data_IF_416071587280
#
_entry.id   IF_416071587280
#
_cell.length_a   1.000
_cell.length_b   1.000
_cell.length_c   1.000
_cell.angle_alpha   90.00
_cell.angle_beta   90.00
_cell.angle_gamma   90.00
#
_symmetry.space_group_name_H-M   'P 1'
#
loop_
_entity.id
_entity.type
_entity.pdbx_description
1 polymer ?
#
# COMPACT_ATOMS: atom_id res chain seq x y z
N UNK A 1 -5.38 -4.28 23.37
CA UNK A 1 -5.57 -3.68 21.79
C UNK A 1 -5.10 -4.58 20.86
N UNK A 2 -5.81 -4.88 19.42
CA UNK A 2 -4.96 -6.26 18.72
C UNK A 2 -4.25 -5.52 18.05
N UNK A 3 -3.08 -5.53 17.96
CA UNK A 3 -1.81 -5.58 17.05
C UNK A 3 -1.89 -6.26 16.14
N UNK A 4 -2.47 -5.96 14.85
CA UNK A 4 -2.65 -7.16 14.11
C UNK A 4 -1.44 -7.52 13.07
N UNK A 5 -0.55 -8.79 13.11
CA UNK A 5 0.56 -9.05 12.31
C UNK A 5 0.30 -9.35 10.80
N UNK A 6 1.32 -9.94 10.57
CA UNK A 6 1.79 -9.22 8.84
C UNK A 6 1.23 -10.09 7.89
N UNK A 7 1.50 -9.61 6.60
CA UNK A 7 0.58 -9.62 5.41
C UNK A 7 -0.98 -9.87 5.01
N UNK A 8 -1.62 -9.86 6.27
CA UNK A 8 -2.98 -9.85 5.83
C UNK A 8 -4.10 -8.68 5.77
N UNK A 9 -2.71 -7.47 5.96
CA UNK A 9 -3.23 -6.15 6.14
C UNK A 9 -3.28 -5.40 4.93
N UNK A 10 -2.91 -5.62 4.40
CA UNK A 10 -3.07 -5.33 2.46
C UNK A 10 -3.51 -4.13 2.52
N UNK A 11 -5.32 -4.21 2.70
CA UNK A 11 -5.57 -2.74 2.57
C UNK A 11 -5.53 -1.72 3.52
N UNK A 12 -5.06 -1.54 4.92
CA UNK A 12 -4.71 -1.08 6.00
C UNK A 12 -3.22 -0.36 5.03
N UNK A 13 -2.12 -1.26 4.77
CA UNK A 13 -0.99 -0.80 3.78
C UNK A 13 -1.36 0.42 3.04
N UNK A 14 -1.98 -0.13 2.13
CA UNK A 14 -2.76 1.35 1.14
C UNK A 14 -3.48 2.60 1.57
N UNK A 15 -4.17 2.07 2.85
CA UNK A 15 -4.90 3.06 3.23
C UNK A 15 -3.90 4.17 3.89
N UNK A 16 -2.82 3.62 4.67
CA UNK A 16 -1.83 4.17 5.31
C UNK A 16 -0.86 4.48 4.21
N UNK A 17 -0.30 4.16 3.64
CA UNK A 17 0.14 4.78 2.08
C UNK A 17 -0.40 6.47 1.69
N UNK A 18 -1.98 6.03 1.35
CA UNK A 18 -2.43 7.37 0.87
C UNK A 18 -2.24 8.50 1.74
N UNK A 19 -2.82 7.72 2.97
CA UNK A 19 -2.86 8.68 4.19
C UNK A 19 -1.67 9.61 4.31
N UNK A 20 -0.23 8.96 4.11
CA UNK A 20 0.78 9.45 4.52
C UNK A 20 1.39 10.77 3.48
N UNK A 21 0.71 10.25 2.12
CA UNK A 21 0.91 10.88 1.17
C UNK A 21 0.09 12.12 1.00
N UNK A 22 -1.16 11.91 1.78
CA UNK A 22 -2.04 13.00 1.80
C UNK A 22 -2.89 12.96 0.63
N UNK A 23 -2.43 11.91 -0.26
CA UNK A 23 -3.43 11.57 -1.72
C UNK A 23 -4.75 11.34 -1.83
N UNK A 24 -5.33 11.45 -2.83
CA UNK A 24 -6.99 10.63 -2.85
C UNK A 24 -7.02 9.07 -3.40
N UNK A 25 -7.73 8.50 -3.69
CA UNK A 25 -7.54 6.86 -4.13
C UNK A 25 -7.27 7.33 -5.49
N UNK A 26 -7.79 7.80 -6.05
CA UNK A 26 -7.33 8.21 -7.59
C UNK A 26 -6.13 8.91 -7.51
N UNK A 27 -5.59 9.74 -7.34
CA UNK A 27 -4.16 9.96 -6.89
C UNK A 27 -3.38 8.62 -6.80
N UNK A 28 -3.28 8.21 -6.24
CA UNK A 28 -2.77 6.99 -5.22
C UNK A 28 -2.58 6.04 -6.38
N UNK A 29 -4.11 5.72 -7.37
CA UNK A 29 -3.93 4.85 -8.50
C UNK A 29 -2.88 5.49 -9.64
N UNK A 30 -2.84 6.36 -9.88
CA UNK A 30 -2.29 7.34 -10.79
C UNK A 30 -0.63 7.11 -10.69
N UNK A 31 -0.43 6.99 -9.19
CA UNK A 31 0.97 6.97 -8.93
C UNK A 31 1.26 5.74 -8.94
N UNK A 32 0.52 4.74 -8.71
CA UNK A 32 0.75 3.04 -9.33
C UNK A 32 0.34 2.68 -10.41
N UNK A 33 0.23 3.88 -11.33
CA UNK A 33 -0.55 3.05 -12.33
C UNK A 33 -1.45 2.05 -12.75
N UNK A 34 -2.08 2.01 -11.68
CA UNK A 34 -3.34 0.97 -11.75
C UNK A 34 -4.71 2.42 -11.50
N UNK A 35 -5.75 1.44 -11.78
CA UNK A 35 -7.24 2.24 -12.33
C UNK A 35 -7.85 2.73 -10.80
N UNK A 36 -8.66 3.64 -10.45
CA UNK A 36 -8.88 3.78 -9.16
C UNK A 36 -10.16 2.65 -8.75
N UNK A 37 -10.65 2.09 -9.29
CA UNK A 37 -11.39 0.90 -8.88
C UNK A 37 -10.75 -0.31 -8.27
N UNK A 38 -9.49 -0.44 -9.00
CA UNK A 38 -8.15 -1.50 -8.29
C UNK A 38 -8.21 -0.90 -7.20
N UNK A 39 -7.59 0.31 -6.38
CA UNK A 39 -7.31 0.58 -5.16
C UNK A 39 -8.43 0.44 -4.54
N UNK A 40 -9.24 1.06 -4.34
CA UNK A 40 -10.88 0.72 -3.77
C UNK A 40 -10.82 -0.68 -3.68
N UNK A 41 -10.95 -1.75 -4.49
CA UNK A 41 -10.66 -3.03 -4.62
C UNK A 41 -9.74 -3.19 -3.37
N UNK A 42 -8.40 -3.64 -3.34
CA UNK A 42 -7.82 -3.25 -2.30
C UNK A 42 -7.81 -2.73 -1.08
N UNK A 43 -8.37 -1.39 -0.74
CA UNK A 43 -8.84 -0.84 0.55
C UNK A 43 -9.65 -1.72 1.06
N UNK A 44 -10.79 -1.90 0.32
CA UNK A 44 -11.96 -3.33 0.91
C UNK A 44 -11.57 -4.33 0.92
N UNK A 45 -10.59 -4.97 0.79
CA UNK A 45 -9.94 -6.26 0.55
C UNK A 45 -11.00 -7.07 -0.35
N UNK A 46 -11.45 -6.26 -1.02
CA UNK A 46 -12.16 -7.44 -1.79
C UNK A 46 -11.27 -7.81 -3.56
N UNK A 47 -10.06 -7.51 -3.57
CA UNK A 47 -9.15 -7.72 -4.26
C UNK A 47 -7.52 -8.03 -3.78
N UNK A 48 -6.94 -8.78 -3.69
CA UNK A 48 -5.54 -8.66 -3.74
C UNK A 48 -4.37 -8.31 -5.03
N UNK A 49 -3.45 -7.66 -5.02
CA UNK A 49 -2.67 -6.87 -5.97
C UNK A 49 -1.94 -7.83 -6.05
N UNK A 50 -1.76 -7.86 -7.61
CA UNK A 50 -0.36 -8.84 -8.46
C UNK A 50 0.47 -8.50 -7.82
N UNK A 51 1.55 -9.40 -8.31
CA UNK A 51 2.63 -8.80 -7.85
C UNK A 51 3.86 -7.98 -8.56
N UNK A 52 3.87 -7.50 -9.68
CA UNK A 52 3.44 -5.87 -9.96
C UNK A 52 2.67 -5.04 -9.59
N UNK A 53 1.40 -4.88 -8.90
CA UNK A 53 1.32 -3.84 -7.98
C UNK A 53 1.82 -3.63 -6.80
N UNK A 54 2.45 -4.76 -6.19
CA UNK A 54 3.28 -4.83 -4.62
C UNK A 54 4.44 -4.21 -4.95
N UNK A 55 5.13 -4.78 -6.15
CA UNK A 55 6.74 -4.21 -6.44
C UNK A 55 6.26 -2.59 -6.57
N UNK A 56 5.34 -1.92 -7.46
CA UNK A 56 5.25 -0.61 -7.95
C UNK A 56 4.51 0.37 -5.96
N UNK A 57 3.87 -0.41 -5.29
CA UNK A 57 3.88 0.22 -3.97
C UNK A 57 5.02 0.08 -2.86
N UNK A 58 6.45 -1.37 -3.39
CA UNK A 58 7.40 -0.94 -2.49
C UNK A 58 8.15 -0.07 -3.03
N UNK A 59 7.84 0.10 -4.36
CA UNK A 59 8.93 1.54 -4.69
C UNK A 59 8.71 2.70 -4.74
N UNK A 60 7.19 2.45 -4.57
CA UNK A 60 6.01 4.21 -4.00
C UNK A 60 7.05 4.25 -2.48
N UNK A 61 6.74 3.65 -2.20
CA UNK A 61 7.35 3.52 -0.12
C UNK A 61 8.91 3.64 -0.34
N UNK A 62 9.60 3.21 -1.07
CA UNK A 62 11.06 3.58 -1.27
C UNK A 62 11.19 4.94 -1.40
N UNK A 63 10.80 5.39 -2.31
CA UNK A 63 10.93 6.94 -2.97
C UNK A 63 10.26 7.58 -1.60
N UNK A 64 9.73 7.98 -0.83
CA UNK A 64 9.02 8.29 0.16
C UNK A 64 10.02 8.72 1.52
N UNK A 65 10.95 7.28 1.33
CA UNK A 65 12.37 7.53 2.39
C UNK A 65 11.76 7.16 3.94
N UNK A 66 12.03 7.94 4.47
CA UNK A 66 11.95 7.41 6.10
C UNK A 66 10.26 7.55 6.50
N UNK A 67 9.48 8.21 5.52
CA UNK A 67 7.85 7.90 5.63
C UNK A 67 7.38 6.67 5.43
N UNK A 68 8.11 5.75 4.26
CA UNK A 68 7.77 4.93 3.61
C UNK A 68 8.32 3.80 4.35
N UNK A 69 9.21 3.98 5.20
CA UNK A 69 11.03 2.81 5.44
C UNK A 69 9.78 2.11 6.86
N UNK A 70 8.99 2.03 7.63
CA UNK A 70 8.75 1.41 8.69
C UNK A 70 7.58 0.69 7.71
N UNK A 71 6.93 0.98 6.97
CA UNK A 71 5.73 0.20 6.07
C UNK A 71 6.45 -0.77 5.42
N UNK A 72 7.98 -0.67 4.57
CA UNK A 72 8.15 -1.30 3.81
C UNK A 72 9.02 -2.52 5.01
N UNK A 73 9.63 -2.50 6.36
CA UNK A 73 10.05 -3.36 7.38
C UNK A 73 8.92 -4.05 7.74
N UNK A 74 7.88 -3.50 7.53
CA UNK A 74 6.85 -4.15 8.34
C UNK A 74 6.05 -5.11 7.43
N UNK A 75 5.97 -4.66 6.09
CA UNK A 75 4.87 -5.42 5.11
C UNK A 75 6.38 -6.05 4.10
N UNK A 76 7.06 -5.52 3.99
CA UNK A 76 7.89 -6.53 2.46
C UNK A 76 9.02 -6.81 3.22
N UNK A 77 9.90 -6.87 4.50
CA UNK A 77 10.96 -7.16 4.91
C UNK A 77 10.82 -8.01 6.13
N UNK A 78 9.91 -9.09 6.21
CA UNK A 78 9.59 -10.03 7.07
C UNK A 78 9.45 -11.31 5.92
N UNK A 79 10.10 -11.36 5.19
CA UNK A 79 10.22 -12.77 4.33
C UNK A 79 11.66 -13.24 3.98
#
# INVERSE_FOLDING_TARGET
>A
MPVTTPVSDLPNLVRTLRERLGLSQEKLAASLGVSFQTVNRWERGRAKPSQLALNAIEQKLAEMGVQGSDLLYKYFKQQ
#
